data_IF_297861333095
#
_entry.id   IF_297861333095
#
_cell.length_a   1.000
_cell.length_b   1.000
_cell.length_c   1.000
_cell.angle_alpha   90.00
_cell.angle_beta   90.00
_cell.angle_gamma   90.00
#
_symmetry.space_group_name_H-M   'P 1'
#
loop_
_entity.id
_entity.type
_entity.pdbx_description
1 polymer ?
#
# COMPACT_ATOMS: atom_id res chain seq x y z
N UNK A 1 6.24 34.33 26.70
CA UNK A 1 7.57 32.79 26.63
C UNK A 1 6.76 31.81 27.69
N UNK A 2 5.78 30.84 27.22
CA UNK A 2 4.75 30.80 28.37
C UNK A 2 4.37 29.33 27.53
N UNK A 3 4.83 27.65 28.12
CA UNK A 3 4.02 26.74 28.43
C UNK A 3 3.18 25.97 27.10
N UNK A 4 3.12 26.96 26.10
CA UNK A 4 2.71 26.31 24.96
C UNK A 4 3.59 25.55 23.96
N UNK A 5 4.74 25.61 23.93
CA UNK A 5 5.67 25.12 23.13
C UNK A 5 5.70 23.44 23.14
N UNK A 6 5.94 23.41 25.21
CA UNK A 6 6.33 21.58 25.36
C UNK A 6 5.66 21.22 25.13
N UNK A 7 4.00 21.32 24.72
CA UNK A 7 2.85 20.40 24.23
C UNK A 7 3.38 19.71 23.15
N UNK A 8 4.02 20.29 21.93
CA UNK A 8 3.97 20.23 20.84
C UNK A 8 5.13 18.96 20.70
N UNK A 9 5.66 18.31 21.90
CA UNK A 9 7.14 17.43 21.94
C UNK A 9 6.84 16.52 22.80
N UNK A 10 5.49 15.89 22.85
CA UNK A 10 5.85 14.60 23.43
C UNK A 10 5.53 13.81 22.10
N UNK A 11 5.38 13.66 21.50
CA UNK A 11 4.88 12.58 20.06
C UNK A 11 5.98 11.58 20.52
N UNK A 12 5.69 10.45 21.40
CA UNK A 12 5.50 9.36 21.80
C UNK A 12 6.08 8.29 20.68
N UNK A 13 7.52 8.10 20.52
CA UNK A 13 7.80 7.32 19.41
C UNK A 13 7.71 5.84 19.31
N UNK A 14 7.15 5.62 20.55
CA UNK A 14 6.69 4.00 20.30
C UNK A 14 5.03 3.51 19.11
N UNK A 15 4.48 4.77 19.47
CA UNK A 15 3.46 5.27 18.77
C UNK A 15 3.33 5.33 17.32
N UNK A 16 3.99 6.22 16.78
CA UNK A 16 4.49 6.00 15.61
C UNK A 16 4.95 4.46 14.49
N UNK A 17 5.96 3.92 15.58
CA UNK A 17 6.61 2.96 15.05
C UNK A 17 5.32 1.46 15.16
N UNK A 18 4.66 1.43 15.88
CA UNK A 18 3.34 0.15 15.75
C UNK A 18 2.57 0.85 14.85
N UNK A 19 2.14 1.80 14.44
CA UNK A 19 1.05 2.41 13.16
C UNK A 19 2.01 1.61 11.80
N UNK A 20 3.34 1.99 11.76
CA UNK A 20 4.55 1.44 11.02
C UNK A 20 4.34 -0.02 10.66
N UNK A 21 4.49 -0.99 11.99
CA UNK A 21 4.45 -2.31 11.81
C UNK A 21 3.08 -2.95 11.58
N UNK A 22 2.02 -2.28 11.86
CA UNK A 22 1.10 -2.22 12.06
C UNK A 22 0.42 -2.50 10.08
N UNK A 23 0.78 -1.41 9.35
CA UNK A 23 0.21 -0.97 8.29
C UNK A 23 1.15 -1.92 7.21
N UNK A 24 2.61 -2.58 7.49
CA UNK A 24 3.47 -3.33 6.65
C UNK A 24 2.74 -4.67 6.87
N UNK A 25 2.37 -4.85 8.19
CA UNK A 25 2.02 -6.30 8.37
C UNK A 25 0.50 -6.26 7.88
N UNK A 26 -0.31 -5.56 7.60
CA UNK A 26 -1.64 -5.32 7.06
C UNK A 26 -1.14 -5.62 5.55
N UNK A 27 -0.62 -4.81 5.31
CA UNK A 27 -0.21 -4.78 3.46
C UNK A 27 0.84 -6.12 2.90
N UNK A 28 1.55 -6.86 3.77
CA UNK A 28 1.91 -7.87 3.47
C UNK A 28 0.88 -9.38 3.85
N UNK A 29 0.38 -9.15 5.05
CA UNK A 29 -0.79 -9.99 4.75
C UNK A 29 -1.26 -10.31 3.82
N UNK A 30 -2.24 -8.77 3.14
CA UNK A 30 -2.79 -9.17 2.08
C UNK A 30 -2.26 -9.35 1.13
N UNK A 31 -0.97 -9.06 0.27
CA UNK A 31 -0.40 -9.51 -0.62
C UNK A 31 -0.11 -11.21 -0.33
N UNK A 32 0.28 -11.74 0.95
CA UNK A 32 0.37 -13.31 0.80
C UNK A 32 -0.95 -13.77 0.88
N UNK A 33 -2.19 -13.40 1.07
CA UNK A 33 -3.50 -14.09 0.96
C UNK A 33 -4.04 -13.71 -0.44
N UNK A 34 -3.91 -12.82 -1.03
CA UNK A 34 -4.04 -12.71 -2.66
C UNK A 34 -2.96 -13.63 -3.47
N UNK A 35 -1.79 -13.61 -3.08
CA UNK A 35 -0.98 -14.64 -3.33
C UNK A 35 -0.99 -16.14 -3.51
N UNK A 36 -1.66 -16.20 -2.21
CA UNK A 36 -1.84 -17.98 -1.69
C UNK A 36 -3.30 -17.97 -2.58
N UNK A 37 -4.23 -17.49 -2.77
CA UNK A 37 -5.39 -17.61 -3.73
C UNK A 37 -4.78 -17.78 -5.17
N UNK A 38 -4.26 -16.87 -5.56
CA UNK A 38 -3.49 -16.86 -7.34
C UNK A 38 -2.95 -17.86 -7.59
N UNK A 39 -2.09 -18.33 -6.59
CA UNK A 39 -1.35 -19.63 -6.98
C UNK A 39 -2.37 -20.76 -6.79
N UNK A 40 -2.93 -20.99 -5.68
CA UNK A 40 -3.90 -21.74 -5.65
C UNK A 40 -4.95 -22.31 -7.10
N UNK A 41 -4.99 -20.64 -7.51
CA UNK A 41 -6.00 -20.75 -8.78
C UNK A 41 -5.25 -21.06 -10.39
N UNK A 42 -3.69 -20.63 -10.24
CA UNK A 42 -3.10 -20.81 -11.38
C UNK A 42 -2.11 -22.07 -11.27
N UNK A 43 -1.87 -22.50 -10.43
CA UNK A 43 -1.12 -23.71 -10.10
C UNK A 43 -2.12 -24.71 -10.83
N UNK A 44 -3.35 -24.91 -10.72
CA UNK A 44 -3.99 -25.79 -11.71
C UNK A 44 -4.03 -25.27 -12.77
N UNK A 45 -4.08 -24.14 -13.35
CA UNK A 45 -4.51 -23.92 -14.54
C UNK A 45 -2.52 -23.77 -15.78
N UNK A 46 -1.48 -23.31 -14.83
CA UNK A 46 -0.90 -22.56 -15.89
C UNK A 46 0.54 -23.70 -15.32
N UNK A 47 0.67 -24.30 -14.39
CA UNK A 47 1.37 -25.03 -13.68
C UNK A 47 2.73 -23.95 -13.34
N UNK A 48 4.17 -24.59 -13.27
CA UNK A 48 5.12 -23.91 -12.15
C UNK A 48 5.52 -22.53 -12.93
N UNK A 49 4.99 -22.03 -13.86
CA UNK A 49 5.91 -21.16 -14.69
C UNK A 49 4.55 -20.10 -14.65
N UNK A 50 3.64 -20.30 -14.16
CA UNK A 50 2.32 -19.14 -13.77
C UNK A 50 2.66 -18.75 -12.43
N UNK A 51 2.68 -19.52 -11.57
CA UNK A 51 3.13 -19.63 -10.37
C UNK A 51 4.71 -18.42 -9.64
N UNK A 52 5.58 -18.50 -10.67
CA UNK A 52 6.45 -17.53 -10.81
C UNK A 52 6.32 -16.31 -11.11
N UNK A 53 5.51 -16.12 -12.38
CA UNK A 53 5.08 -14.85 -13.00
C UNK A 53 4.57 -14.02 -11.89
N UNK A 54 3.44 -14.77 -10.82
CA UNK A 54 2.40 -14.31 -9.90
C UNK A 54 3.13 -13.96 -9.08
N UNK A 55 4.61 -14.50 -8.64
CA UNK A 55 5.51 -14.28 -7.32
C UNK A 55 6.27 -12.93 -8.12
N UNK A 56 6.39 -12.90 -8.96
CA UNK A 56 7.07 -11.75 -9.48
C UNK A 56 5.90 -10.22 -9.57
N UNK A 57 5.11 -10.64 -10.11
CA UNK A 57 3.82 -9.46 -9.80
C UNK A 57 3.62 -8.92 -7.99
N UNK A 58 3.38 -10.32 -7.78
CA UNK A 58 3.03 -9.56 -6.04
C UNK A 58 4.67 -8.94 -5.56
N UNK A 59 5.46 -9.37 -5.64
CA UNK A 59 6.54 -9.01 -5.59
C UNK A 59 7.05 -7.28 -6.07
N UNK A 60 6.85 -6.69 -6.99
CA UNK A 60 6.80 -5.50 -7.96
C UNK A 60 6.01 -5.01 -7.05
N UNK A 61 4.57 -5.42 -7.07
CA UNK A 61 3.34 -4.88 -6.21
C UNK A 61 3.93 -4.56 -4.85
N UNK A 62 4.45 -5.34 -4.31
CA UNK A 62 4.62 -5.49 -2.68
C UNK A 62 6.03 -4.58 -2.44
N UNK A 63 7.21 -3.82 -3.53
CA UNK A 63 7.95 -3.39 -3.20
C UNK A 63 7.31 -1.70 -3.73
N UNK A 64 6.68 -1.74 -4.83
CA UNK A 64 6.07 -0.30 -4.98
C UNK A 64 5.09 0.50 -3.46
N UNK A 65 4.40 -1.18 -3.11
CA UNK A 65 3.63 -0.33 -2.08
C UNK A 65 4.58 0.37 -0.83
N UNK A 66 5.28 -0.63 -0.93
CA UNK A 66 5.97 0.26 0.30
C UNK A 66 7.08 1.03 0.06
N UNK A 67 7.20 1.35 -1.21
CA UNK A 67 8.54 2.66 -1.24
C UNK A 67 7.33 3.67 -1.15
N UNK A 68 5.93 3.61 -2.11
CA UNK A 68 4.89 4.69 -1.68
C UNK A 68 4.47 4.75 -0.25
N UNK A 69 4.29 3.67 0.82
CA UNK A 69 4.29 4.08 1.94
C UNK A 69 5.44 5.21 2.52
N UNK A 70 6.60 4.76 2.63
CA UNK A 70 7.72 5.45 2.78
C UNK A 70 8.03 6.73 2.27
N UNK A 71 7.44 6.70 1.10
CA UNK A 71 7.44 8.64 0.66
C UNK A 71 6.46 9.41 1.18
N UNK A 72 4.86 8.61 1.22
CA UNK A 72 3.73 9.65 1.47
C UNK A 72 4.10 9.82 3.17
N UNK A 73 4.74 9.30 3.96
CA UNK A 73 4.50 8.89 5.80
C UNK A 73 5.91 9.76 5.92
N UNK A 74 6.83 9.54 4.99
CA UNK A 74 8.43 10.40 4.90
C UNK A 74 7.95 11.90 4.80
N UNK A 75 6.97 12.22 3.71
CA UNK A 75 7.02 13.51 3.52
C UNK A 75 5.84 14.09 3.93
N UNK A 76 4.41 13.55 4.60
CA UNK A 76 3.77 13.48 5.45
C UNK A 76 4.06 14.73 6.39
N UNK A 77 5.29 15.25 6.61
CA UNK A 77 5.61 16.40 7.57
C UNK A 77 5.21 17.74 6.81
N UNK A 78 4.40 18.27 7.66
CA UNK A 78 3.97 19.91 7.29
C UNK A 78 3.38 19.84 5.80
N UNK A 79 3.57 21.22 5.26
CA UNK A 79 3.12 21.78 4.61
C UNK A 79 3.14 20.71 2.61
N UNK A 80 4.38 19.96 2.29
CA UNK A 80 4.38 18.80 2.12
C UNK A 80 3.34 18.02 1.48
N UNK A 81 2.50 17.22 2.41
CA UNK A 81 1.64 16.63 2.75
C UNK A 81 1.41 16.04 0.87
N UNK A 82 0.50 16.89 0.16
CA UNK A 82 0.10 17.16 -0.57
C UNK A 82 1.89 16.01 -2.11
N UNK A 83 2.69 16.67 -1.80
CA UNK A 83 3.90 15.85 -2.75
C UNK A 83 3.65 14.14 -1.94
N UNK A 84 3.83 14.57 -0.93
CA UNK A 84 4.21 12.97 -0.80
C UNK A 84 3.19 11.79 -0.86
N UNK A 85 1.50 12.59 -0.98
CA UNK A 85 0.39 12.38 -1.49
C UNK A 85 0.67 11.58 -3.08
N UNK A 86 1.04 12.70 -3.59
CA UNK A 86 0.89 12.66 -4.97
C UNK A 86 2.04 11.47 -5.36
N UNK A 87 3.21 11.94 -4.29
CA UNK A 87 4.78 10.86 -5.18
C UNK A 87 4.31 9.61 -4.99
N UNK A 88 3.55 9.42 -3.72
CA UNK A 88 2.52 7.55 -3.42
C UNK A 88 1.96 7.15 -4.45
N UNK A 89 0.99 8.02 -5.28
CA UNK A 89 0.42 7.55 -5.80
C UNK A 89 1.17 6.97 -7.54
N UNK A 90 1.80 8.10 -7.89
CA UNK A 90 2.80 7.82 -8.94
C UNK A 90 3.42 6.42 -8.65
N UNK A 91 4.31 6.21 -7.44
CA UNK A 91 5.16 5.48 -7.02
C UNK A 91 4.00 3.73 -7.48
N UNK A 92 2.99 3.93 -6.79
CA UNK A 92 2.12 2.88 -6.80
C UNK A 92 1.37 2.47 -8.22
N UNK A 93 1.26 3.19 -8.88
CA UNK A 93 0.60 3.28 -10.64
C UNK A 93 1.85 2.89 -11.54
N UNK A 94 2.67 4.02 -11.34
CA UNK A 94 3.99 3.65 -12.32
C UNK A 94 4.88 2.45 -12.27
N UNK A 95 5.22 1.75 -10.73
CA UNK A 95 6.31 0.15 -11.08
C UNK A 95 5.21 -0.81 -11.35
N UNK A 96 4.06 -0.89 -11.24
CA UNK A 96 2.95 -1.78 -12.05
C UNK A 96 2.56 -2.03 -13.04
N UNK A 97 2.80 -0.40 -14.30
CA UNK A 97 2.52 -0.08 -15.65
C UNK A 97 4.41 -0.59 -16.06
N UNK A 98 5.18 0.25 -15.23
CA UNK A 98 6.37 -0.31 -15.72
C UNK A 98 6.59 -1.40 -15.94
N UNK A 99 6.13 -2.59 -15.01
CA UNK A 99 6.24 -3.73 -15.20
C UNK A 99 5.26 -4.69 -16.24
N UNK A 100 4.14 -4.33 -16.06
CA UNK A 100 3.68 -4.76 -17.59
C UNK A 100 4.14 -4.45 -18.64
N UNK A 101 4.27 -2.79 -19.05
CA UNK A 101 5.13 -2.81 -20.01
C UNK A 101 6.21 -3.90 -20.05
N UNK A 102 7.18 -4.02 -19.57
CA UNK A 102 8.24 -4.68 -19.68
C UNK A 102 8.12 -6.46 -19.70
N UNK A 103 7.22 -6.79 -19.03
CA UNK A 103 5.86 -7.96 -19.29
C UNK A 103 6.00 -8.25 -20.25
N UNK A 104 4.81 -7.10 -21.25
CA UNK A 104 4.85 -7.47 -22.46
C UNK A 104 5.64 -7.98 -23.36
N UNK A 105 6.75 -7.43 -22.94
CA UNK A 105 8.15 -7.09 -23.72
C UNK A 105 8.81 -8.87 -24.11
N UNK A 106 8.79 -9.41 -22.97
CA UNK A 106 9.09 -10.51 -22.84
C UNK A 106 7.97 -12.51 -22.87
N UNK A 107 8.16 -12.72 -24.58
CA UNK A 107 6.99 -13.71 -24.85
C UNK A 107 6.78 -14.69 -24.03
N UNK A 108 7.91 -15.33 -22.99
CA UNK A 108 7.31 -16.10 -22.31
C UNK A 108 6.41 -15.97 -20.85
N UNK A 109 6.50 -14.51 -20.72
CA UNK A 109 5.74 -13.85 -19.50
C UNK A 109 4.57 -13.82 -19.71
N UNK A 110 4.15 -13.11 -20.64
CA UNK A 110 3.43 -12.69 -21.69
C UNK A 110 2.41 -14.19 -21.87
N UNK A 111 2.80 -15.14 -22.68
CA UNK A 111 2.43 -16.46 -22.60
C UNK A 111 1.77 -17.26 -21.45
N UNK A 112 2.24 -16.75 -20.15
CA UNK A 112 2.17 -17.25 -18.95
C UNK A 112 0.86 -16.57 -18.22
N UNK A 113 0.55 -15.45 -18.87
CA UNK A 113 -0.80 -13.93 -18.65
C UNK A 113 -0.36 -13.78 -17.53
N UNK A 114 0.95 -13.53 -17.24
CA UNK A 114 1.94 -12.38 -16.06
C UNK A 114 1.40 -10.56 -16.31
N UNK A 115 0.93 -10.11 -17.45
CA UNK A 115 0.21 -9.17 -17.49
C UNK A 115 -1.07 -9.36 -17.02
N UNK A 116 -1.94 -10.13 -17.16
CA UNK A 116 -2.91 -10.24 -16.10
C UNK A 116 -2.84 -10.50 -14.87
N UNK A 117 -2.14 -11.13 -14.33
CA UNK A 117 -2.07 -11.39 -13.01
C UNK A 117 -1.24 -10.29 -12.06
N UNK A 118 -0.44 -9.25 -12.91
CA UNK A 118 0.13 -7.43 -12.76
C UNK A 118 -1.20 -6.65 -12.11
N UNK A 119 -2.34 -6.67 -13.40
CA UNK A 119 -3.58 -5.99 -12.35
C UNK A 119 -4.57 -6.64 -11.71
N UNK A 120 -4.54 -7.86 -11.90
CA UNK A 120 -5.58 -8.75 -10.17
C UNK A 120 -4.49 -8.17 -9.02
N UNK A 121 -2.79 -8.32 -8.88
CA UNK A 121 -1.80 -8.17 -7.69
C UNK A 121 -2.32 -6.23 -7.66
N UNK A 122 -2.34 -5.83 -8.31
CA UNK A 122 -2.14 -4.29 -8.46
C UNK A 122 -3.65 -3.78 -8.04
N UNK A 123 -4.51 -4.22 -8.60
CA UNK A 123 -6.23 -3.75 -7.87
C UNK A 123 -6.40 -4.21 -6.86
N UNK A 124 -5.41 -5.81 -6.42
CA UNK A 124 -6.42 -6.14 -4.68
C UNK A 124 -5.41 -5.04 -3.78
N UNK A 125 -4.11 -5.05 -4.08
CA UNK A 125 -2.75 -4.03 -3.12
C UNK A 125 -4.00 -2.52 -3.14
N UNK A 126 -4.23 -2.22 -4.38
CA UNK A 126 -5.12 -0.78 -4.09
C UNK A 126 -6.24 -0.77 -3.41
N UNK A 127 -7.12 -1.97 -3.81
CA UNK A 127 -8.54 -1.85 -2.77
C UNK A 127 -8.00 -2.24 -1.12
N UNK A 128 -7.48 -2.78 -0.68
CA UNK A 128 -6.95 -2.62 0.49
C UNK A 128 -6.23 -1.52 1.19
N UNK A 129 -5.58 -0.79 0.75
CA UNK A 129 -5.09 0.27 0.93
C UNK A 129 -6.07 1.06 0.62
N UNK A 130 -6.85 1.26 -0.33
CA UNK A 130 -8.39 2.78 -0.40
C UNK A 130 -9.01 2.08 0.91
N UNK A 131 -9.23 1.12 1.32
CA UNK A 131 -9.80 0.79 2.86
C UNK A 131 -9.10 0.68 3.98
N UNK A 132 -7.80 0.68 4.26
CA UNK A 132 -6.92 1.17 5.08
C UNK A 132 -6.81 2.89 5.14
N UNK A 133 -7.08 3.31 4.02
CA UNK A 133 -6.77 5.44 3.93
C UNK A 133 -8.12 5.93 4.60
N UNK A 134 -9.53 5.07 3.52
CA UNK A 134 -10.67 5.01 4.39
C UNK A 134 -11.29 5.28 5.83
N UNK A 135 -10.18 3.86 6.10
CA UNK A 135 -10.30 3.58 7.89
C UNK A 135 -9.73 4.52 9.07
N UNK A 136 -8.93 4.80 8.14
CA UNK A 136 -7.85 5.48 9.01
C UNK A 136 -8.53 6.88 8.73
N UNK A 137 -9.08 8.05 7.97
CA UNK A 137 -9.94 8.80 7.52
C UNK A 137 -11.08 9.34 8.49
N UNK A 138 -11.95 7.84 8.27
CA UNK A 138 -13.04 8.13 8.82
C UNK A 138 -13.03 7.93 10.28
N UNK A 139 -11.82 7.29 11.58
CA UNK A 139 -11.48 7.24 12.70
C UNK A 139 -11.39 8.76 12.95
N UNK A 140 -11.01 9.65 12.57
CA UNK A 140 -10.44 11.06 12.29
C UNK A 140 -11.34 11.83 12.33
N UNK A 141 -12.60 11.44 11.84
CA UNK A 141 -13.99 11.96 11.35
C UNK A 141 -14.78 12.10 12.98
N UNK A 142 -14.57 10.02 13.18
CA UNK A 142 -15.47 10.38 14.54
C UNK A 142 -14.94 10.98 15.69
N UNK A 143 -13.54 11.06 15.78
CA UNK A 143 -12.82 12.04 17.22
C UNK A 143 -13.45 13.20 16.98
N UNK A 144 -13.41 14.20 15.92
CA UNK A 144 -13.84 15.61 15.93
C UNK A 144 -15.31 16.04 15.90
N UNK A 145 -16.29 14.50 15.63
CA UNK A 145 -17.78 14.22 16.11
C UNK A 145 -18.29 14.66 17.59
N UNK A 146 -17.19 14.15 18.35
CA UNK A 146 -17.37 14.08 19.93
C UNK A 146 -16.57 14.82 20.77
N UNK A 147 -15.85 15.87 19.62
CA UNK A 147 -15.65 16.92 19.93
C UNK A 147 -16.48 18.22 20.65
N UNK A 148 -17.14 17.98 18.75
CA UNK A 148 -18.26 19.23 18.94
C UNK A 148 -19.34 18.59 19.59
N UNK A 149 -20.03 17.59 19.79
CA UNK A 149 -21.19 17.14 20.86
C UNK A 149 -21.02 17.57 22.39
N UNK A 150 -19.60 17.21 22.94
CA UNK A 150 -19.26 17.27 24.63
C UNK A 150 -19.17 18.92 24.85
N UNK A 151 -19.23 20.20 24.08
CA UNK A 151 -19.32 21.65 24.15
C UNK A 151 -20.72 21.71 23.90
N UNK A 152 -22.08 21.12 24.37
CA UNK A 152 -23.25 22.06 24.62
C UNK A 152 -23.40 21.69 25.60
#
# INVERSE_FOLDING_TARGET
MTASESAVQARDPGSEWRRWLLAVGVLTGAVLVVLAVDCAVIAEKRGRDGAIAAALAAAVCWMASLLALVVTLGLAKGPQLMVGALGGIVFRTGMPLAALAVGNQVRWLSENGFPGQVVVFFLATLTVETILATWLASRMLNVKLWDLGAGG
#
